data_IF_002604765666
#
_entry.id   IF_002604765666
#
_cell.length_a   1.000
_cell.length_b   1.000
_cell.length_c   1.000
_cell.angle_alpha   90.00
_cell.angle_beta   90.00
_cell.angle_gamma   90.00
#
_symmetry.space_group_name_H-M   'P 1'
#
loop_
_entity.id
_entity.type
_entity.pdbx_description
1 polymer ?
#
# COMPACT_ATOMS: atom_id res chain seq x y z
N UNK A 1 44.19 41.76 12.14
CA UNK A 1 43.88 41.68 10.81
C UNK A 1 43.97 40.56 10.28
N UNK A 2 43.38 39.39 10.00
CA UNK A 2 43.54 37.73 9.38
C UNK A 2 42.56 37.86 8.80
N UNK A 3 42.77 37.81 7.77
CA UNK A 3 41.11 37.37 7.12
C UNK A 3 41.09 35.67 6.92
N UNK A 4 39.47 35.30 7.68
CA UNK A 4 39.31 34.05 7.01
C UNK A 4 38.77 33.55 5.53
N UNK A 5 39.72 33.67 4.84
CA UNK A 5 39.30 33.13 3.63
C UNK A 5 38.01 32.18 3.01
N UNK A 6 36.94 32.28 3.61
CA UNK A 6 36.07 31.44 2.97
C UNK A 6 35.60 30.79 1.87
N UNK A 7 36.17 29.64 1.38
CA UNK A 7 36.18 29.09 0.29
C UNK A 7 34.45 29.26 -0.39
N UNK A 8 34.46 30.05 -1.69
CA UNK A 8 33.14 30.53 -2.22
C UNK A 8 32.60 29.25 -3.26
N UNK A 9 33.34 28.29 -3.50
CA UNK A 9 33.03 27.27 -4.30
C UNK A 9 32.08 26.22 -4.31
N UNK A 10 31.54 26.06 -3.63
CA UNK A 10 30.45 25.69 -3.70
C UNK A 10 29.20 25.44 -3.99
N UNK A 11 28.70 27.16 -4.69
CA UNK A 11 27.34 27.69 -5.27
C UNK A 11 26.44 27.32 -6.21
N UNK A 12 27.32 26.53 -7.52
CA UNK A 12 26.94 25.57 -8.35
C UNK A 12 26.07 25.02 -8.79
N UNK A 13 25.41 24.84 -7.94
CA UNK A 13 24.08 23.92 -7.90
C UNK A 13 22.65 23.81 -7.65
N UNK A 14 22.18 25.48 -7.58
CA UNK A 14 20.87 25.70 -7.14
C UNK A 14 20.27 27.26 -7.73
N UNK A 15 19.25 27.03 -8.52
CA UNK A 15 18.17 28.17 -8.88
C UNK A 15 18.97 29.58 -8.60
N UNK A 16 18.93 30.49 -9.28
CA UNK A 16 19.29 31.76 -9.96
C UNK A 16 17.92 32.40 -8.97
N UNK A 17 18.47 33.31 -8.52
CA UNK A 17 17.60 34.39 -7.88
C UNK A 17 17.27 35.19 -6.20
N UNK A 18 17.81 34.19 -5.58
CA UNK A 18 17.88 35.12 -4.32
C UNK A 18 19.39 35.27 -3.57
N UNK A 19 19.24 36.09 -2.87
CA UNK A 19 20.10 37.06 -2.17
C UNK A 19 20.62 35.90 -0.79
N UNK A 20 22.09 35.92 -0.43
CA UNK A 20 22.46 34.89 0.19
C UNK A 20 22.53 34.76 2.27
N UNK A 21 21.47 35.97 2.40
CA UNK A 21 20.46 36.10 3.33
C UNK A 21 19.07 35.34 3.45
N UNK A 22 18.47 35.28 2.08
CA UNK A 22 17.38 34.55 1.95
C UNK A 22 17.55 33.25 1.43
N UNK A 23 18.40 32.75 0.97
CA UNK A 23 18.98 31.75 0.94
C UNK A 23 19.16 30.51 2.83
N UNK A 24 20.06 31.90 3.33
CA UNK A 24 20.16 31.18 4.88
C UNK A 24 18.64 30.87 5.42
N UNK A 25 17.64 32.46 5.24
CA UNK A 25 16.63 31.62 6.10
C UNK A 25 15.96 30.97 5.88
N UNK A 26 15.63 30.70 4.36
CA UNK A 26 14.83 29.35 3.34
C UNK A 26 15.62 27.96 3.89
N UNK A 27 17.28 27.74 4.18
CA UNK A 27 17.26 26.79 5.17
C UNK A 27 17.40 26.89 6.63
N UNK A 28 17.24 27.56 7.20
CA UNK A 28 17.06 27.68 8.79
C UNK A 28 15.00 27.36 8.87
N UNK A 29 14.47 28.45 8.24
CA UNK A 29 12.83 27.75 7.73
C UNK A 29 12.70 26.31 7.55
N UNK A 30 13.45 25.88 6.69
CA UNK A 30 13.41 24.06 6.22
C UNK A 30 13.94 23.09 7.56
N UNK A 31 14.67 23.52 8.31
CA UNK A 31 15.41 22.89 9.54
C UNK A 31 14.55 23.26 10.28
N UNK A 32 13.71 24.32 10.94
CA UNK A 32 12.61 24.10 11.81
C UNK A 32 11.73 23.42 11.15
N UNK A 33 11.13 23.44 10.05
CA UNK A 33 10.18 22.64 10.01
C UNK A 33 10.65 20.89 10.05
N UNK A 34 11.69 20.39 9.83
CA UNK A 34 12.04 19.03 9.54
C UNK A 34 11.91 19.22 11.11
N UNK A 35 12.66 19.89 12.19
CA UNK A 35 12.30 19.84 13.73
C UNK A 35 11.01 19.56 14.34
N UNK A 36 10.05 20.37 13.63
CA UNK A 36 8.72 20.59 14.00
C UNK A 36 8.03 18.48 13.63
N UNK A 37 8.63 18.78 12.30
CA UNK A 37 8.18 17.18 12.04
C UNK A 37 8.55 16.04 12.84
N UNK A 38 9.76 16.09 13.47
CA UNK A 38 10.24 15.34 14.11
C UNK A 38 9.53 14.99 15.50
N UNK A 39 9.06 16.12 16.48
CA UNK A 39 8.56 16.47 17.47
C UNK A 39 7.00 15.87 17.14
N UNK A 40 6.72 15.98 16.26
CA UNK A 40 4.81 15.43 15.99
C UNK A 40 5.25 13.81 15.64
N UNK A 41 5.87 13.25 14.89
CA UNK A 41 6.34 12.10 14.70
C UNK A 41 6.78 11.42 16.18
N UNK A 42 7.03 11.82 16.78
CA UNK A 42 7.96 11.20 18.18
C UNK A 42 6.49 11.43 19.09
N UNK A 43 5.93 12.51 19.41
CA UNK A 43 4.45 12.54 20.11
C UNK A 43 3.48 11.67 19.54
N UNK A 44 3.56 11.50 18.17
CA UNK A 44 2.64 10.28 17.64
C UNK A 44 2.84 9.03 18.10
N UNK A 45 4.05 8.60 18.02
CA UNK A 45 4.81 7.69 18.82
C UNK A 45 4.31 7.03 20.21
N UNK A 46 4.21 8.39 21.22
CA UNK A 46 4.55 8.42 22.34
C UNK A 46 2.88 7.72 22.84
N UNK A 47 1.79 8.68 22.06
CA UNK A 47 0.76 8.14 22.13
C UNK A 47 0.22 6.89 21.82
N UNK A 48 0.49 6.40 20.65
CA UNK A 48 0.41 5.24 20.53
C UNK A 48 0.91 4.10 21.13
N UNK A 49 2.49 4.47 21.77
CA UNK A 49 2.63 3.66 22.84
C UNK A 49 1.77 2.84 24.12
N UNK A 50 1.14 4.06 24.59
CA UNK A 50 0.39 4.98 25.62
C UNK A 50 -0.99 4.56 25.38
N UNK A 51 -1.73 4.40 24.30
CA UNK A 51 -2.74 3.75 23.69
C UNK A 51 -2.82 2.42 23.47
N UNK A 52 -1.57 1.45 23.10
CA UNK A 52 -1.43 -0.17 23.41
C UNK A 52 -0.78 -0.08 24.44
N UNK A 53 -0.23 0.37 25.80
CA UNK A 53 -0.07 0.17 27.09
C UNK A 53 -1.61 -0.10 27.56
N UNK A 54 -2.32 1.08 27.63
CA UNK A 54 -3.80 1.19 28.23
C UNK A 54 -4.36 0.21 27.33
N UNK A 55 -4.21 -0.48 26.19
CA UNK A 55 -5.06 -1.30 25.75
C UNK A 55 -4.47 -2.73 26.52
N UNK A 56 -3.85 -3.21 26.63
CA UNK A 56 -2.83 -4.28 27.34
C UNK A 56 -3.41 -4.37 29.40
N UNK A 57 -3.52 -3.26 29.65
CA UNK A 57 -4.02 -2.86 30.84
C UNK A 57 -5.77 -3.33 30.93
N UNK A 58 -6.55 -3.37 30.06
CA UNK A 58 -7.64 -3.44 29.94
C UNK A 58 -7.95 -5.14 29.66
N UNK A 59 -7.05 -5.55 28.81
CA UNK A 59 -7.44 -7.22 28.79
C UNK A 59 -6.56 -7.84 29.83
N UNK A 60 -6.10 -7.85 30.93
CA UNK A 60 -5.66 -8.48 32.13
C UNK A 60 -6.47 -8.36 33.38
N UNK A 61 -7.77 -8.10 33.93
CA UNK A 61 -8.65 -8.31 34.40
C UNK A 61 -9.83 -8.14 33.81
N UNK A 62 -9.58 -9.80 33.97
CA UNK A 62 -11.12 -11.16 33.59
C UNK A 62 -10.89 -12.47 33.19
N UNK A 63 -10.37 -12.87 34.05
CA UNK A 63 -10.14 -14.53 34.30
C UNK A 63 -9.95 -15.13 35.24
N UNK A 64 -10.73 -15.17 36.44
CA UNK A 64 -10.56 -15.81 37.52
C UNK A 64 -12.26 -15.71 38.13
N UNK A 65 -13.14 -17.47 38.06
CA UNK A 65 -14.00 -17.88 38.83
C UNK A 65 -14.85 -18.95 38.29
N UNK A 66 -13.89 -20.23 38.37
CA UNK A 66 -14.19 -21.40 38.46
C UNK A 66 -13.78 -22.20 39.42
N UNK A 67 -14.33 -23.40 40.65
CA UNK A 67 -15.47 -23.78 40.78
C UNK A 67 -15.56 -24.76 41.78
N UNK A 68 -16.22 -24.77 42.98
CA UNK A 68 -16.05 -26.14 44.22
C UNK A 68 -17.75 -26.17 44.54
N UNK A 69 -18.11 -26.68 44.30
CA UNK A 69 -19.34 -27.50 44.96
C UNK A 69 -20.02 -27.08 46.00
N UNK A 70 -21.36 -27.06 46.38
CA UNK A 70 -22.44 -27.87 47.42
C UNK A 70 -23.81 -27.69 46.74
N UNK A 71 -24.60 -29.13 47.79
CA UNK A 71 -26.00 -29.76 46.98
C UNK A 71 -26.91 -28.94 47.69
N UNK A 72 -28.23 -29.35 48.00
CA UNK A 72 -29.59 -28.77 47.60
C UNK A 72 -30.36 -28.78 48.68
N UNK A 73 -31.25 -27.96 48.32
CA UNK A 73 -32.29 -27.75 49.30
C UNK A 73 -33.90 -26.70 48.64
N UNK A 74 -34.61 -27.48 48.46
CA UNK A 74 -36.05 -26.98 48.01
C UNK A 74 -37.21 -26.18 49.08
N UNK A 75 -37.20 -24.97 48.98
CA UNK A 75 -38.53 -24.07 49.75
C UNK A 75 -38.99 -23.69 48.98
N UNK A 76 -40.05 -23.34 48.64
CA UNK A 76 -41.43 -22.20 48.15
C UNK A 76 -41.84 -21.20 48.97
N UNK A 77 -42.59 -19.93 48.33
CA UNK A 77 -42.85 -18.86 48.80
C UNK A 77 -42.58 -17.67 48.77
N UNK A 78 -42.69 -16.70 48.53
CA UNK A 78 -44.27 -16.43 48.48
C UNK A 78 -44.27 -15.09 47.23
N UNK A 79 -45.57 -15.04 47.34
CA UNK A 79 -46.42 -14.33 46.14
C UNK A 79 -46.06 -12.84 46.26
N UNK A 80 -45.79 -11.45 45.38
CA UNK A 80 -46.27 -10.25 44.51
C UNK A 80 -47.09 -10.31 43.54
N UNK A 81 -48.40 -10.48 43.41
CA UNK A 81 -49.27 -10.20 42.51
C UNK A 81 -48.83 -8.80 41.27
N UNK A 82 -48.72 -8.92 40.61
CA UNK A 82 -48.60 -8.14 39.07
C UNK A 82 -49.38 -8.99 38.24
N UNK A 83 -50.70 -8.58 37.76
CA UNK A 83 -51.65 -8.53 36.90
C UNK A 83 -51.64 -7.68 36.58
N UNK A 84 -50.54 -7.06 35.26
CA UNK A 84 -50.79 -6.31 34.32
C UNK A 84 -50.46 -7.14 33.19
N UNK A 85 -51.67 -7.23 32.12
CA UNK A 85 -51.37 -8.02 30.91
C UNK A 85 -50.01 -8.12 30.38
N UNK A 86 -49.00 -8.85 30.45
CA UNK A 86 -47.72 -9.19 29.64
C UNK A 86 -47.80 -9.00 28.70
N UNK A 87 -48.23 -7.94 27.88
CA UNK A 87 -47.96 -7.60 26.52
C UNK A 87 -46.67 -8.10 26.03
N UNK A 88 -46.46 -9.76 26.05
CA UNK A 88 -45.25 -10.41 24.85
C UNK A 88 -45.29 -9.29 23.44
N UNK A 89 -45.11 -7.98 23.43
CA UNK A 89 -45.10 -7.76 21.83
C UNK A 89 -43.40 -8.64 22.05
N UNK A 90 -43.76 -9.73 20.90
CA UNK A 90 -42.95 -10.40 19.97
C UNK A 90 -42.07 -9.74 18.99
N UNK A 91 -41.64 -8.15 19.27
CA UNK A 91 -40.98 -7.83 18.20
C UNK A 91 -39.53 -8.13 18.64
N UNK A 92 -39.26 -9.08 18.14
CA UNK A 92 -37.62 -9.11 18.32
C UNK A 92 -37.32 -7.91 17.36
N UNK A 93 -36.41 -7.35 18.08
CA UNK A 93 -35.95 -5.66 18.38
C UNK A 93 -34.86 -5.67 17.13
N UNK A 94 -35.07 -5.65 16.25
CA UNK A 94 -34.62 -5.47 14.76
C UNK A 94 -34.36 -4.43 14.89
N UNK A 95 -32.70 -4.21 14.78
CA UNK A 95 -31.78 -3.17 14.50
C UNK A 95 -32.38 -2.35 13.26
N UNK A 96 -32.69 -1.15 13.19
CA UNK A 96 -33.13 0.07 12.24
C UNK A 96 -32.04 -0.29 10.83
N UNK A 97 -31.28 -1.28 10.65
CA UNK A 97 -30.30 -1.44 9.63
C UNK A 97 -30.92 -2.66 9.54
N UNK A 98 -31.18 -3.55 9.99
CA UNK A 98 -32.16 -5.04 9.44
C UNK A 98 -33.14 -4.75 8.61
N UNK A 99 -34.00 -3.88 9.17
CA UNK A 99 -35.56 -3.28 9.07
C UNK A 99 -35.06 -2.79 7.53
N UNK A 100 -33.87 -2.05 7.46
CA UNK A 100 -33.47 -1.69 5.90
C UNK A 100 -32.96 -2.47 4.96
N UNK A 101 -32.71 -3.47 5.74
CA UNK A 101 -32.02 -4.66 4.64
C UNK A 101 -33.33 -5.83 4.32
N UNK A 102 -34.09 -5.74 5.45
CA UNK A 102 -35.62 -6.78 4.93
C UNK A 102 -36.04 -5.99 3.78
N UNK A 103 -36.08 -4.39 4.21
CA UNK A 103 -37.06 -3.92 2.94
C UNK A 103 -36.44 -3.90 1.87
N UNK A 104 -35.22 -3.83 1.74
CA UNK A 104 -34.23 -4.31 -0.18
C UNK A 104 -34.35 -5.30 0.12
N UNK A 105 -34.46 -6.42 0.70
CA UNK A 105 -34.63 -7.91 -0.26
C UNK A 105 -35.90 -7.74 -0.18
N UNK A 106 -37.20 -7.10 0.21
CA UNK A 106 -38.26 -7.53 -0.33
C UNK A 106 -38.47 -6.83 -1.56
N UNK A 107 -38.14 -5.58 -1.95
CA UNK A 107 -37.97 -5.11 -3.18
C UNK A 107 -37.69 -5.41 -4.10
N UNK A 108 -36.01 -5.60 -3.91
CA UNK A 108 -35.12 -6.03 -4.84
C UNK A 108 -34.32 -7.52 -4.86
N UNK A 109 -35.32 -8.74 -3.61
CA UNK A 109 -34.90 -9.63 -3.81
C UNK A 109 -33.29 -10.21 -3.20
N UNK A 110 -32.88 -10.91 -3.77
CA UNK A 110 -31.64 -11.13 -3.47
C UNK A 110 -30.56 -11.19 -4.79
N UNK A 111 -30.78 -10.04 -5.09
CA UNK A 111 -30.02 -10.19 -6.06
C UNK A 111 -28.58 -9.13 -5.80
N UNK A 112 -27.85 -9.12 -5.50
CA UNK A 112 -26.75 -8.31 -5.28
C UNK A 112 -26.24 -7.52 -6.26
N UNK A 113 -26.08 -6.20 -6.58
CA UNK A 113 -25.28 -5.28 -6.92
C UNK A 113 -23.74 -5.77 -7.72
N UNK A 114 -24.02 -5.50 -8.93
CA UNK A 114 -22.60 -5.43 -9.41
C UNK A 114 -21.60 -4.16 -9.66
N UNK A 115 -21.06 -4.39 -8.40
CA UNK A 115 -20.64 -2.94 -7.98
C UNK A 115 -19.45 -3.24 -7.59
N UNK A 116 -17.95 -1.79 -7.72
CA UNK A 116 -17.10 -2.36 -6.65
C UNK A 116 -16.01 -1.83 -8.30
N UNK A 117 -14.56 -2.60 -7.77
CA UNK A 117 -13.30 -2.18 -8.50
C UNK A 117 -12.77 -3.83 -8.40
N UNK A 118 -13.30 -4.76 -8.38
CA UNK A 118 -12.65 -6.11 -7.92
C UNK A 118 -13.15 -7.04 -8.93
N UNK A 119 -12.61 -6.68 -10.25
CA UNK A 119 -12.80 -7.24 -11.61
C UNK A 119 -13.24 -8.72 -11.60
N UNK A 120 -12.16 -9.64 -11.13
CA UNK A 120 -11.82 -10.59 -10.87
C UNK A 120 -13.36 -11.60 -10.25
N UNK A 121 -13.58 -11.22 -9.40
CA UNK A 121 -15.06 -11.40 -8.41
C UNK A 121 -15.88 -10.46 -9.46
N UNK A 122 -16.75 -10.06 -9.84
CA UNK A 122 -17.72 -9.48 -11.01
C UNK A 122 -17.49 -10.17 -11.69
N UNK A 123 -16.30 -10.48 -12.53
CA UNK A 123 -16.34 -11.58 -14.03
C UNK A 123 -16.72 -12.86 -13.17
N UNK A 124 -16.64 -13.17 -12.51
CA UNK A 124 -17.30 -14.94 -12.01
C UNK A 124 -18.52 -14.39 -11.61
N UNK A 125 -19.36 -13.31 -11.18
CA UNK A 125 -20.66 -13.29 -11.12
C UNK A 125 -21.44 -13.07 -11.88
N UNK A 126 -20.80 -12.26 -12.79
CA UNK A 126 -21.42 -12.20 -14.47
C UNK A 126 -21.65 -14.08 -14.62
N UNK A 127 -20.39 -14.33 -14.73
CA UNK A 127 -20.60 -15.91 -14.92
C UNK A 127 -21.11 -16.70 -14.79
N UNK A 128 -21.54 -16.57 -13.17
CA UNK A 128 -22.25 -17.48 -12.30
C UNK A 128 -23.77 -17.12 -12.34
N UNK A 129 -24.09 -15.62 -12.93
CA UNK A 129 -25.51 -15.47 -13.08
C UNK A 129 -26.00 -16.05 -14.94
N UNK A 130 -24.73 -16.16 -15.78
CA UNK A 130 -25.08 -16.21 -17.02
C UNK A 130 -25.61 -17.87 -16.92
N UNK A 131 -24.55 -18.64 -16.27
CA UNK A 131 -25.10 -20.37 -16.04
C UNK A 131 -25.78 -20.73 -15.47
N UNK A 132 -26.45 -20.10 -14.41
CA UNK A 132 -27.80 -20.07 -13.60
C UNK A 132 -29.03 -20.08 -14.71
N UNK A 133 -28.94 -18.71 -15.91
CA UNK A 133 -29.89 -18.56 -16.57
C UNK A 133 -30.07 -19.80 -17.81
N UNK A 134 -28.66 -19.71 -18.01
CA UNK A 134 -28.74 -21.08 -19.39
C UNK A 134 -29.36 -22.39 -18.44
N UNK A 135 -28.76 -22.79 -17.27
CA UNK A 135 -29.77 -24.28 -17.45
C UNK A 135 -30.77 -23.80 -16.75
N UNK A 136 -31.33 -22.55 -16.47
CA UNK A 136 -32.61 -22.68 -16.20
C UNK A 136 -33.62 -22.29 -17.70
N UNK A 137 -32.86 -21.61 -18.68
CA UNK A 137 -33.36 -21.86 -20.36
C UNK A 137 -33.36 -23.23 -20.82
N UNK A 138 -32.45 -23.93 -20.13
CA UNK A 138 -32.37 -25.93 -20.69
C UNK A 138 -33.72 -26.75 -19.78
N UNK A 139 -34.22 -25.88 -18.70
CA UNK A 139 -35.32 -26.73 -17.61
C UNK A 139 -36.62 -25.85 -18.29
N UNK A 140 -36.71 -25.16 -18.15
CA UNK A 140 -38.04 -23.92 -18.34
C UNK A 140 -37.49 -22.52 -19.15
N UNK A 141 -38.24 -22.14 -20.34
CA UNK A 141 -37.62 -21.28 -20.50
C UNK A 141 -38.58 -19.85 -20.18
N UNK A 142 -39.64 -20.31 -20.03
CA UNK A 142 -40.52 -19.13 -19.14
C UNK A 142 -40.03 -18.68 -17.96
N UNK A 143 -39.49 -19.81 -16.83
CA UNK A 143 -39.11 -18.86 -16.01
C UNK A 143 -37.88 -18.36 -15.64
N UNK A 144 -37.19 -18.77 -17.07
CA UNK A 144 -35.97 -18.34 -17.89
C UNK A 144 -36.19 -16.67 -18.02
N UNK A 145 -37.03 -16.48 -18.78
CA UNK A 145 -37.33 -15.22 -19.37
C UNK A 145 -37.84 -14.02 -17.99
N UNK A 146 -38.57 -14.55 -16.99
CA UNK A 146 -39.01 -13.61 -15.98
C UNK A 146 -37.70 -13.41 -15.06
N UNK A 147 -36.97 -14.58 -14.80
CA UNK A 147 -35.85 -14.17 -14.10
C UNK A 147 -34.83 -13.02 -14.74
N UNK A 148 -34.58 -13.34 -15.75
CA UNK A 148 -33.81 -12.28 -17.02
C UNK A 148 -34.73 -10.85 -16.79
N UNK A 149 -35.98 -10.97 -16.83
CA UNK A 149 -36.58 -9.28 -16.55
C UNK A 149 -36.84 -9.03 -15.49
N UNK A 150 -36.83 -9.43 -14.04
CA UNK A 150 -36.70 -9.62 -12.58
C UNK A 150 -35.05 -9.11 -12.63
N UNK A 151 -33.76 -9.00 -13.11
CA UNK A 151 -32.45 -9.00 -13.43
C UNK A 151 -32.68 -7.61 -14.34
N UNK A 152 -33.19 -7.39 -14.64
CA UNK A 152 -33.26 -6.41 -15.81
C UNK A 152 -34.21 -5.21 -14.99
N UNK A 153 -35.15 -5.27 -14.24
CA UNK A 153 -35.50 -4.36 -13.36
C UNK A 153 -35.19 -3.99 -11.80
N UNK A 154 -34.47 -5.03 -10.91
CA UNK A 154 -34.17 -4.64 -10.35
C UNK A 154 -32.01 -4.10 -10.57
N UNK A 155 -31.80 -4.08 -11.87
CA UNK A 155 -30.64 -3.51 -12.32
C UNK A 155 -31.11 -2.01 -12.76
N UNK A 156 -32.23 -1.96 -12.69
CA UNK A 156 -32.78 -0.57 -13.17
C UNK A 156 -32.71 0.38 -11.59
N UNK A 157 -33.80 -0.39 -10.83
CA UNK A 157 -33.90 0.31 -9.86
C UNK A 157 -32.53 0.73 -8.85
N UNK A 158 -31.61 -0.26 -8.77
CA UNK A 158 -30.12 0.44 -8.64
C UNK A 158 -29.33 1.29 -9.01
N UNK A 159 -29.84 1.54 -10.27
CA UNK A 159 -28.92 2.36 -11.08
C UNK A 159 -29.90 3.69 -10.31
N UNK A 160 -30.98 3.75 -10.56
CA UNK A 160 -32.10 4.92 -9.80
C UNK A 160 -31.47 5.26 -8.33
N UNK A 161 -31.20 4.06 -7.60
CA UNK A 161 -30.59 4.55 -6.39
C UNK A 161 -29.00 5.12 -6.32
N UNK A 162 -28.44 5.22 -7.42
CA UNK A 162 -27.24 6.27 -7.81
C UNK A 162 -26.21 5.04 -7.68
N UNK A 163 -26.32 3.64 -7.91
CA UNK A 163 -25.23 2.58 -8.05
C UNK A 163 -24.70 2.19 -8.99
N UNK A 164 -23.18 2.35 -9.40
CA UNK A 164 -22.69 2.06 -10.68
C UNK A 164 -22.86 0.59 -10.78
N UNK A 165 -23.67 -0.16 -11.42
CA UNK A 165 -23.87 -1.62 -12.25
C UNK A 165 -22.91 -1.72 -13.61
N UNK A 166 -22.12 -2.74 -13.08
CA UNK A 166 -20.49 -3.07 -14.15
C UNK A 166 -20.93 -4.45 -14.15
N UNK A 167 -22.01 -4.51 -15.17
CA UNK A 167 -22.88 -5.98 -16.06
C UNK A 167 -22.18 -6.06 -16.99
N UNK A 168 -21.14 -5.43 -17.70
CA UNK A 168 -20.09 -5.55 -19.33
C UNK A 168 -19.27 -6.81 -18.85
N UNK A 169 -19.51 -8.08 -19.28
CA UNK A 169 -17.96 -8.48 -19.13
C UNK A 169 -16.85 -8.24 -20.13
N UNK A 170 -17.12 -7.92 -21.45
CA UNK A 170 -16.39 -7.68 -22.17
C UNK A 170 -15.54 -6.40 -21.08
N UNK A 171 -16.19 -5.06 -21.02
CA UNK A 171 -15.37 -4.13 -20.22
C UNK A 171 -14.63 -4.49 -18.57
N UNK A 172 -15.02 -5.45 -18.11
CA UNK A 172 -14.53 -5.72 -16.72
C UNK A 172 -13.19 -7.03 -17.18
N UNK A 173 -13.24 -7.82 -18.72
CA UNK A 173 -11.58 -8.04 -19.05
C UNK A 173 -10.79 -7.01 -19.15
N UNK A 174 -11.19 -5.79 -20.48
CA UNK A 174 -10.58 -4.83 -20.65
C UNK A 174 -9.97 -3.88 -18.73
N UNK A 175 -11.08 -3.81 -18.16
CA UNK A 175 -10.54 -3.18 -17.15
C UNK A 175 -9.47 -4.14 -16.25
N UNK A 176 -9.30 -5.55 -16.29
CA UNK A 176 -8.71 -6.46 -15.92
C UNK A 176 -7.01 -6.08 -16.42
N UNK A 177 -7.35 -6.42 -17.76
CA UNK A 177 -5.97 -6.45 -18.74
C UNK A 177 -5.50 -4.49 -18.28
N UNK A 178 -6.00 -3.93 -18.35
CA UNK A 178 -5.51 -2.49 -17.68
C UNK A 178 -4.61 -2.20 -16.25
N UNK A 179 -5.60 -3.35 -15.66
CA UNK A 179 -4.75 -3.09 -14.13
C UNK A 179 -3.59 -4.02 -14.40
N UNK A 180 -3.50 -4.93 -14.86
CA UNK A 180 -2.50 -5.92 -15.05
C UNK A 180 -1.24 -5.38 -15.87
N UNK A 181 -1.22 -4.19 -17.07
CA UNK A 181 -0.55 -3.80 -17.96
C UNK A 181 -0.36 -2.62 -16.84
N UNK A 182 -0.88 -1.76 -15.90
CA UNK A 182 0.19 -0.71 -14.66
C UNK A 182 0.79 -1.62 -14.10
N UNK A 183 0.13 -2.64 -12.86
CA UNK A 183 1.29 -3.38 -12.53
C UNK A 183 2.30 -3.81 -13.40
N UNK A 184 2.65 -4.46 -14.51
CA UNK A 184 3.62 -4.70 -15.34
C UNK A 184 4.60 -3.41 -15.63
N UNK A 185 3.50 -2.53 -15.42
CA UNK A 185 4.59 -1.62 -16.06
C UNK A 185 5.13 -0.80 -14.37
N UNK A 186 4.39 -0.57 -13.32
CA UNK A 186 4.97 -0.59 -12.27
C UNK A 186 6.25 -1.44 -11.91
N UNK A 187 6.22 -2.62 -12.18
CA UNK A 187 6.94 -3.56 -11.58
C UNK A 187 8.58 -3.39 -12.85
N UNK A 188 8.34 -3.25 -14.11
CA UNK A 188 9.56 -2.61 -15.13
C UNK A 188 10.40 -1.63 -14.52
N UNK A 189 9.34 -0.37 -13.93
CA UNK A 189 10.29 0.68 -13.43
C UNK A 189 10.76 0.74 -12.45
N UNK A 190 10.28 -0.25 -11.13
CA UNK A 190 10.65 -0.61 -10.26
C UNK A 190 12.39 -1.13 -10.40
N UNK A 191 12.06 -2.12 -11.42
CA UNK A 191 13.55 -2.96 -12.07
C UNK A 191 14.45 -2.09 -12.44
N UNK A 192 13.86 -1.14 -13.64
CA UNK A 192 15.29 -0.20 -13.78
C UNK A 192 15.83 0.71 -13.02
N UNK A 193 14.71 0.86 -11.63
CA UNK A 193 15.25 1.51 -10.82
C UNK A 193 16.89 0.78 -9.63
N UNK A 194 16.28 -0.18 -10.16
CA UNK A 194 17.28 -1.57 -8.63
C UNK A 194 18.45 -1.24 -9.57
N UNK A 195 18.36 -1.70 -11.27
CA UNK A 195 19.13 -1.71 -11.75
C UNK A 195 20.41 -0.77 -12.09
N UNK A 196 19.77 0.64 -12.02
CA UNK A 196 20.18 1.95 -12.50
C UNK A 196 21.03 1.91 -11.05
N UNK A 197 20.62 1.80 -10.11
CA UNK A 197 21.48 1.98 -8.52
C UNK A 197 22.73 0.41 -8.72
N UNK A 198 22.34 -0.64 -9.04
CA UNK A 198 23.59 -1.37 -9.37
C UNK A 198 24.95 -0.94 -10.50
N UNK A 199 24.17 -0.55 -11.02
CA UNK A 199 24.91 0.00 -12.72
C UNK A 199 25.42 1.45 -11.73
N UNK A 200 25.09 2.77 -11.09
CA UNK A 200 26.10 3.94 -10.32
C UNK A 200 26.99 2.93 -9.61
N UNK A 201 26.58 1.74 -8.54
CA UNK A 201 27.91 1.27 -7.89
C UNK A 201 28.70 0.31 -8.64
N UNK A 202 28.65 -0.06 -9.48
CA UNK A 202 29.49 -1.02 -10.06
C UNK A 202 29.98 0.31 -11.30
N UNK A 203 29.56 1.25 -11.57
CA UNK A 203 30.49 2.14 -12.01
C UNK A 203 31.64 2.84 -11.12
N UNK A 204 31.26 3.59 -10.21
CA UNK A 204 32.02 3.95 -9.60
C UNK A 204 33.08 3.11 -8.93
N UNK A 205 32.57 1.84 -8.58
CA UNK A 205 34.33 0.72 -8.16
C UNK A 205 34.71 0.22 -9.60
N UNK A 206 34.62 0.88 -10.28
CA UNK A 206 35.41 0.65 -11.89
C UNK A 206 35.92 1.66 -12.23
N UNK A 207 35.48 2.50 -11.74
CA UNK A 207 36.35 4.21 -11.77
C UNK A 207 37.56 3.92 -11.09
N UNK A 208 37.08 3.50 -9.90
CA UNK A 208 38.19 3.33 -8.68
C UNK A 208 38.85 2.51 -9.16
N UNK A 209 38.62 0.99 -9.69
CA UNK A 209 39.55 0.09 -10.07
C UNK A 209 40.20 0.98 -11.19
N UNK A 210 40.35 1.84 -12.05
CA UNK A 210 40.87 2.24 -13.15
C UNK A 210 41.70 3.28 -12.80
N UNK A 211 41.41 4.18 -11.72
CA UNK A 211 42.15 5.17 -11.43
C UNK A 211 43.21 4.67 -10.11
N UNK A 212 42.96 3.13 -9.66
CA UNK A 212 44.25 2.63 -8.46
C UNK A 212 45.31 2.02 -9.56
N UNK A 213 44.28 1.45 -11.16
CA UNK A 213 45.78 0.65 -12.04
C UNK A 213 46.72 1.99 -12.54
N UNK A 214 45.94 3.06 -13.28
CA UNK A 214 46.81 3.88 -13.42
C UNK A 214 47.56 4.67 -12.50
N UNK A 215 47.43 4.85 -11.24
CA UNK A 215 48.35 5.11 -10.29
C UNK A 215 49.66 4.10 -10.12
N UNK A 216 49.28 2.76 -10.37
CA UNK A 216 50.39 1.85 -10.69
C UNK A 216 51.10 2.00 -11.41
N UNK A 217 50.66 2.33 -12.53
CA UNK A 217 51.30 2.58 -13.86
C UNK A 217 51.99 3.50 -13.97
N UNK A 218 51.48 4.77 -13.67
CA UNK A 218 52.23 5.78 -13.20
C UNK A 218 52.99 6.03 -12.82
N UNK A 219 53.58 5.36 -11.62
CA UNK A 219 54.84 4.84 -10.55
C UNK A 219 55.55 3.80 -11.02
N UNK A 220 55.23 2.98 -11.73
CA UNK A 220 55.91 2.39 -12.96
C UNK A 220 56.75 3.12 -13.86
N UNK A 221 56.05 3.79 -14.64
CA UNK A 221 56.38 4.70 -15.97
C UNK A 221 57.59 5.55 -15.05
N UNK A 222 57.23 6.49 -14.28
CA UNK A 222 58.38 7.74 -13.31
C UNK A 222 59.40 6.44 -12.94
N UNK A 223 59.29 5.59 -12.93
CA UNK A 223 60.82 4.58 -12.12
C UNK A 223 61.68 4.24 -13.81
N UNK A 224 60.76 3.95 -14.58
CA UNK A 224 61.71 3.69 -16.05
C UNK A 224 62.09 4.96 -16.20
N UNK A 225 61.32 5.96 -16.18
CA UNK A 225 61.92 7.29 -16.64
C UNK A 225 63.02 7.89 -16.01
N UNK A 226 63.59 7.25 -14.69
CA UNK A 226 64.57 7.45 -13.67
C UNK A 226 65.16 7.15 -13.74
N UNK A 227 65.13 5.90 -14.55
CA UNK A 227 66.48 4.81 -15.06
C UNK A 227 67.14 5.29 -16.22
N UNK A 228 66.07 5.65 -17.37
CA UNK A 228 66.42 6.11 -18.51
C UNK A 228 67.26 7.39 -18.51
N UNK A 229 67.31 8.38 -17.56
CA UNK A 229 67.49 10.00 -17.02
C UNK A 229 68.80 9.43 -16.56
N UNK A 230 68.96 8.24 -15.75
CA UNK A 230 70.23 7.98 -15.48
C UNK A 230 71.32 7.06 -16.64
N UNK A 231 70.58 6.82 -17.46
CA UNK A 231 71.93 6.09 -18.92
C UNK A 231 71.21 4.87 -18.84
N UNK A 232 70.65 3.99 -18.16
CA UNK A 232 69.99 2.93 -17.53
C UNK A 232 69.05 2.10 -18.79
N UNK A 233 69.72 1.32 -19.60
CA UNK A 233 69.14 0.64 -21.01
C UNK A 233 68.08 0.08 -20.48
N UNK A 234 66.71 0.15 -20.75
CA UNK A 234 65.38 -0.85 -20.26
C UNK A 234 65.32 -2.32 -21.16
N UNK A 235 64.95 -3.44 -20.75
CA UNK A 235 64.40 -4.11 -21.50
C UNK A 235 63.23 -4.17 -22.51
N UNK A 236 62.48 -3.05 -22.46
CA UNK A 236 61.63 -2.32 -23.53
C UNK A 236 62.51 -1.56 -24.55
N UNK A 237 63.36 -0.56 -23.96
CA UNK A 237 64.01 -0.36 -24.87
C UNK A 237 65.19 -0.70 -26.42
N UNK A 238 65.22 -1.86 -25.63
CA UNK A 238 66.15 -3.01 -26.46
C UNK A 238 65.01 -4.03 -27.36
N UNK A 239 64.10 -3.64 -27.17
CA UNK A 239 63.12 -4.26 -28.07
C UNK A 239 62.52 -3.80 -28.92
N UNK A 240 62.48 -2.53 -28.48
CA UNK A 240 62.04 -1.47 -30.04
C UNK A 240 63.32 -1.03 -30.37
N UNK A 241 64.50 -0.93 -30.07
CA UNK A 241 65.45 -0.76 -30.95
C UNK A 241 65.82 -2.41 -32.03
N UNK A 242 65.25 -3.31 -32.01
CA UNK A 242 65.44 -4.79 -32.48
C UNK A 242 64.28 -4.84 -33.63
N UNK A 243 63.16 -3.84 -34.02
CA UNK A 243 62.06 -3.49 -34.05
C UNK A 243 62.75 -2.25 -35.36
#
# INVERSE_FOLDING_TARGET
>A
MTQLALNSKDLKGAGKGLSSEEWMKKRERRKQERERKKRKRKEFRMKKLAEKAGETVKTEDGENLESAAVTPGPVEKEMTTLVFNKVDVGFEYKSKLQLKKEKKKRVKGNLTPLTGKNYKQLLSRVEARKAKLEELREKDEAKAKEMEEKMKWTNVLYKAEGLKIKDNEGMLRASLKRKEKIRAQRKKHWEQRSLHVLEKMQHQQDKRRKNIQNRKHMKLEKRKEKARKKGRVLPEDLKKAKL
#
